data_IF_508869039991
#
_entry.id   IF_508869039991
#
_cell.length_a   1.000
_cell.length_b   1.000
_cell.length_c   1.000
_cell.angle_alpha   90.00
_cell.angle_beta   90.00
_cell.angle_gamma   90.00
#
_symmetry.space_group_name_H-M   'P 1'
#
loop_
_entity.id
_entity.type
_entity.pdbx_description
1 polymer ?
#
# COMPACT_ATOMS: atom_id res chain seq x y z
N UNK A 1 -5.48 20.53 -6.95
CA UNK A 1 -4.62 21.78 -7.84
C UNK A 1 -3.33 20.96 -8.21
N UNK A 2 -2.92 21.32 -9.76
CA UNK A 2 -2.74 20.51 -10.57
C UNK A 2 -0.83 20.70 -10.43
N UNK A 3 -0.54 20.44 -9.55
CA UNK A 3 1.37 20.53 -9.13
C UNK A 3 1.99 19.69 -10.50
N UNK A 4 2.57 20.08 -11.13
CA UNK A 4 3.71 19.20 -11.47
C UNK A 4 4.89 19.25 -10.79
N UNK A 5 4.98 18.64 -9.87
CA UNK A 5 6.41 18.86 -8.62
C UNK A 5 6.51 17.13 -8.76
N UNK A 6 7.67 16.30 -9.81
CA UNK A 6 8.00 15.37 -9.40
C UNK A 6 8.91 15.15 -8.57
N UNK A 7 9.16 14.25 -7.82
CA UNK A 7 9.79 14.16 -6.03
C UNK A 7 8.99 14.30 -4.73
N UNK A 8 7.50 14.59 -5.12
CA UNK A 8 6.86 14.88 -3.35
C UNK A 8 7.07 14.16 -2.20
N UNK A 9 7.21 13.99 -1.26
CA UNK A 9 7.55 12.92 -0.61
C UNK A 9 5.96 13.21 0.92
N UNK A 10 5.36 12.05 0.82
CA UNK A 10 4.44 12.54 1.59
C UNK A 10 4.50 11.55 3.41
N UNK A 11 4.01 12.27 4.22
CA UNK A 11 4.29 12.43 5.21
C UNK A 11 2.84 12.37 6.43
N UNK A 12 3.06 11.51 6.93
CA UNK A 12 1.73 11.64 7.80
C UNK A 12 1.03 12.70 8.42
N UNK A 13 1.01 13.78 7.83
CA UNK A 13 0.38 15.27 7.84
C UNK A 13 -0.37 15.33 6.95
N UNK A 14 -0.10 14.53 5.72
CA UNK A 14 -0.66 14.89 4.31
C UNK A 14 -2.12 14.30 4.84
N UNK A 15 -2.64 14.97 3.51
CA UNK A 15 -4.19 13.77 3.53
C UNK A 15 -4.79 13.91 2.04
N UNK A 16 -5.96 12.85 1.98
CA UNK A 16 -6.49 13.01 0.38
C UNK A 16 -7.25 13.97 0.16
N UNK A 17 -6.97 14.74 -0.81
CA UNK A 17 -8.38 16.11 -0.71
C UNK A 17 -9.79 15.21 -1.36
N UNK A 18 -9.94 15.62 -0.40
CA UNK A 18 -11.67 14.60 -0.36
C UNK A 18 -12.89 15.57 -1.54
N UNK A 19 -12.54 16.88 -1.66
CA UNK A 19 -13.14 18.05 -2.41
C UNK A 19 -13.14 16.97 -3.90
N UNK A 20 -11.87 17.01 -3.76
CA UNK A 20 -11.06 16.53 -5.53
C UNK A 20 -11.92 15.54 -6.12
N UNK A 21 -11.69 14.48 -4.75
CA UNK A 21 -12.49 13.35 -4.67
C UNK A 21 -13.81 12.94 -5.53
N UNK A 22 -14.21 13.72 -4.67
CA UNK A 22 -15.96 14.25 -4.50
C UNK A 22 -16.16 15.04 -5.97
N UNK A 23 -15.21 15.35 -6.30
CA UNK A 23 -15.96 16.20 -7.66
C UNK A 23 -15.18 15.61 -9.18
N UNK A 24 -14.01 14.87 -8.55
CA UNK A 24 -13.67 13.80 -10.04
C UNK A 24 -13.82 12.76 -10.24
N UNK A 25 -14.16 11.99 -9.05
CA UNK A 25 -15.11 10.56 -9.13
C UNK A 25 -13.62 9.68 -9.71
N UNK A 26 -12.52 9.99 -9.51
CA UNK A 26 -11.54 8.99 -10.49
C UNK A 26 -12.00 7.30 -10.41
N UNK A 27 -11.42 6.41 -10.98
CA UNK A 27 -11.43 5.11 -10.57
C UNK A 27 -11.20 4.81 -9.27
N UNK A 28 -12.06 4.12 -8.43
CA UNK A 28 -11.34 3.40 -7.07
C UNK A 28 -11.69 5.03 -5.87
N UNK A 29 -12.25 6.24 -5.99
CA UNK A 29 -12.52 7.08 -5.66
C UNK A 29 -13.33 7.08 -4.12
N UNK A 30 -14.40 6.11 -3.93
CA UNK A 30 -15.34 5.23 -3.30
C UNK A 30 -14.62 5.28 -2.09
N UNK A 31 -13.56 4.18 -2.51
CA UNK A 31 -12.49 3.02 -1.54
C UNK A 31 -11.37 4.53 -0.70
N UNK A 32 -11.14 5.28 -1.33
CA UNK A 32 -10.12 6.57 -0.88
C UNK A 32 -11.01 7.57 0.04
N UNK A 33 -12.15 8.06 -0.33
CA UNK A 33 -13.18 8.88 0.25
C UNK A 33 -13.55 7.97 1.56
N UNK A 34 -14.06 6.55 1.43
CA UNK A 34 -14.10 6.12 2.38
C UNK A 34 -13.16 5.90 3.55
N UNK A 35 -12.42 5.53 2.98
CA UNK A 35 -10.59 5.33 3.78
C UNK A 35 -10.64 6.88 4.72
N UNK A 36 -10.21 7.77 3.95
CA UNK A 36 -9.81 9.00 4.41
C UNK A 36 -11.32 9.10 5.92
N UNK A 37 -12.69 9.08 5.32
CA UNK A 37 -13.33 10.44 5.89
C UNK A 37 -13.69 8.84 7.28
N UNK A 38 -13.74 7.73 7.22
CA UNK A 38 -13.01 6.73 8.23
C UNK A 38 -12.45 7.19 9.33
N UNK A 39 -10.84 7.69 9.08
CA UNK A 39 -9.89 7.93 9.38
C UNK A 39 -10.05 9.22 9.80
N UNK A 40 -10.58 10.55 9.23
CA UNK A 40 -10.78 11.72 10.14
C UNK A 40 -11.97 11.72 10.88
N UNK A 41 -13.03 10.78 11.40
CA UNK A 41 -13.91 10.50 11.87
C UNK A 41 -13.79 9.75 13.04
N UNK A 42 -12.37 8.84 12.93
CA UNK A 42 -11.92 8.06 13.86
C UNK A 42 -11.24 8.68 15.16
N UNK A 43 -10.27 9.94 14.71
CA UNK A 43 -9.73 11.37 15.16
C UNK A 43 -10.22 12.06 15.97
N UNK A 44 -11.35 12.47 15.27
CA UNK A 44 -12.51 13.31 15.94
C UNK A 44 -12.86 12.31 17.08
N UNK A 45 -13.65 11.48 17.00
CA UNK A 45 -14.07 10.64 18.29
C UNK A 45 -13.23 10.25 19.11
N UNK A 46 -11.86 9.82 18.60
CA UNK A 46 -10.60 10.14 19.50
C UNK A 46 -10.56 10.89 20.92
N UNK A 47 -10.55 12.51 20.29
CA UNK A 47 -10.11 13.51 20.89
C UNK A 47 -11.42 13.63 21.57
N UNK A 48 -12.57 13.27 21.45
CA UNK A 48 -14.01 13.61 21.70
C UNK A 48 -13.75 12.85 23.56
N UNK A 49 -13.69 11.70 23.01
CA UNK A 49 -13.28 10.88 24.48
C UNK A 49 -12.34 10.34 24.91
N UNK A 50 -11.45 10.86 24.77
CA UNK A 50 -9.90 10.93 25.13
C UNK A 50 -9.53 9.33 25.01
N UNK A 51 -9.54 8.52 23.83
CA UNK A 51 -8.96 7.59 23.42
C UNK A 51 -7.69 7.86 23.08
N UNK A 52 -6.72 7.25 23.66
CA UNK A 52 -5.24 6.63 22.58
C UNK A 52 -5.51 6.27 21.43
N UNK A 53 -5.02 6.87 20.20
CA UNK A 53 -5.69 6.26 18.80
C UNK A 53 -4.29 6.27 18.21
N UNK A 54 -3.57 5.57 17.42
CA UNK A 54 -2.75 4.85 16.74
C UNK A 54 -3.46 4.61 15.29
N UNK A 55 -3.22 5.39 14.50
CA UNK A 55 -3.42 4.95 12.40
C UNK A 55 -2.18 4.76 12.29
N UNK A 56 -2.59 3.12 11.50
CA UNK A 56 -1.75 2.58 10.44
C UNK A 56 -1.97 2.55 9.00
N UNK A 57 -1.23 3.24 8.33
CA UNK A 57 -1.50 4.03 7.03
C UNK A 57 -0.46 2.90 5.95
N UNK A 58 -0.96 1.64 5.65
CA UNK A 58 0.31 0.81 5.15
C UNK A 58 0.09 1.39 3.30
N UNK A 59 0.79 0.75 2.38
CA UNK A 59 0.50 1.10 1.15
C UNK A 59 0.55 0.06 0.48
N UNK A 60 0.66 -0.61 -1.02
CA UNK A 60 0.47 -1.93 -1.27
C UNK A 60 0.82 -2.99 -1.03
N UNK A 61 -0.05 -3.68 -0.14
CA UNK A 61 0.75 -5.06 0.74
C UNK A 61 0.94 -6.13 0.01
N UNK A 62 1.83 -6.93 0.01
CA UNK A 62 2.63 -7.78 -0.61
C UNK A 62 3.18 -8.86 0.73
N UNK A 63 3.07 -9.82 -0.25
CA UNK A 63 3.74 -11.14 0.92
C UNK A 63 2.69 -12.18 0.45
N UNK A 64 2.71 -13.33 1.67
CA UNK A 64 2.13 -15.06 1.59
C UNK A 64 0.87 -14.26 2.27
N UNK A 65 -0.31 -15.46 2.08
CA UNK A 65 -1.40 -15.09 2.87
C UNK A 65 -2.14 -16.39 3.17
N UNK A 66 -2.54 -16.21 4.27
CA UNK A 66 -2.98 -17.46 5.35
C UNK A 66 -4.70 -17.76 4.76
N UNK A 67 -5.17 -16.64 4.09
CA UNK A 67 -6.30 -16.70 3.28
C UNK A 67 -6.75 -17.72 2.14
N UNK A 68 -7.66 -18.55 1.94
CA UNK A 68 -8.10 -19.58 1.02
C UNK A 68 -7.98 -19.00 -0.70
N UNK A 69 -8.46 -17.77 -0.75
CA UNK A 69 -8.58 -16.95 -1.87
C UNK A 69 -7.21 -15.64 -1.58
N UNK A 70 -6.18 -15.72 -2.77
CA UNK A 70 -5.24 -14.44 -2.93
C UNK A 70 -6.35 -13.37 -2.66
N UNK A 71 -4.80 -12.39 -1.55
CA UNK A 71 -5.77 -11.09 -1.51
C UNK A 71 -5.69 -10.18 -2.71
N UNK A 72 -7.08 -9.58 -3.05
CA UNK A 72 -7.04 -8.08 -3.93
C UNK A 72 -5.45 -7.28 -4.02
N UNK A 73 -4.93 -7.10 -3.18
CA UNK A 73 -3.38 -6.40 -3.16
C UNK A 73 -2.79 -7.38 -4.33
N UNK A 74 -2.27 -8.60 -3.62
CA UNK A 74 -1.33 -10.00 -4.03
C UNK A 74 -1.27 -9.72 -5.63
N UNK A 75 -2.99 -9.78 -6.03
CA UNK A 75 -3.42 -10.05 -7.81
C UNK A 75 -3.06 -8.87 -7.96
N UNK A 76 -3.46 -7.62 -7.60
CA UNK A 76 -2.56 -6.34 -8.31
C UNK A 76 -0.95 -6.55 -8.34
N UNK A 77 0.03 -6.67 -7.32
CA UNK A 77 0.97 -6.58 -7.79
C UNK A 77 1.39 -7.51 -8.72
N UNK A 78 0.83 -8.87 -8.62
CA UNK A 78 1.71 -10.04 -9.44
C UNK A 78 0.70 -9.76 -11.19
N UNK A 79 0.36 -8.60 -11.14
CA UNK A 79 -0.44 -8.13 -12.67
C UNK A 79 1.31 -7.32 -13.12
N UNK A 80 2.06 -6.65 -12.44
CA UNK A 80 3.16 -6.27 -12.84
C UNK A 80 3.82 -7.58 -13.78
N UNK A 81 3.92 -8.47 -13.57
CA UNK A 81 4.39 -10.00 -14.24
C UNK A 81 3.60 -10.64 -14.84
N UNK A 82 2.58 -11.05 -14.74
CA UNK A 82 1.41 -11.36 -15.48
C UNK A 82 0.79 -11.23 -16.62
N UNK A 83 0.80 -9.54 -16.71
CA UNK A 83 0.37 -8.85 -17.57
C UNK A 83 -1.48 -8.74 -17.69
N UNK A 84 -1.86 -9.56 -16.77
CA UNK A 84 -3.20 -9.65 -16.67
C UNK A 84 -4.06 -8.05 -16.80
N UNK A 85 -5.05 -8.07 -18.13
CA UNK A 85 -5.78 -6.87 -18.43
C UNK A 85 -6.25 -6.09 -17.24
N UNK A 86 -6.97 -6.65 -16.40
CA UNK A 86 -8.07 -5.80 -15.31
C UNK A 86 -7.14 -5.68 -14.47
N UNK A 87 -6.02 -6.29 -13.90
CA UNK A 87 -5.13 -5.97 -12.88
C UNK A 87 -3.52 -4.90 -13.28
N UNK A 88 -3.39 -4.77 -14.61
CA UNK A 88 -2.45 -4.12 -15.22
C UNK A 88 -3.63 -2.31 -14.96
N UNK A 89 -5.07 -2.55 -15.01
CA UNK A 89 -5.91 -1.57 -15.51
C UNK A 89 -5.98 -0.88 -14.09
N UNK A 90 -5.69 -1.51 -12.74
CA UNK A 90 -6.14 -1.38 -11.96
C UNK A 90 -4.48 -0.47 -11.11
N UNK A 91 -3.22 -1.39 -11.37
CA UNK A 91 -2.13 -0.26 -11.18
C UNK A 91 -1.61 0.56 -11.82
N UNK A 92 -2.25 0.70 -13.33
CA UNK A 92 -2.45 2.30 -13.92
C UNK A 92 -2.88 2.92 -13.35
N UNK A 93 -4.59 2.86 -12.42
CA UNK A 93 -5.44 3.50 -11.77
C UNK A 93 -4.43 4.01 -10.57
N UNK A 94 -3.94 2.94 -9.88
CA UNK A 94 -3.40 3.56 -8.82
C UNK A 94 -1.84 4.04 -8.75
N UNK A 95 -1.23 4.09 -10.17
CA UNK A 95 0.07 4.87 -10.15
C UNK A 95 -0.77 6.14 -10.86
N UNK A 96 -1.63 6.11 -11.68
CA UNK A 96 -2.59 7.60 -11.58
C UNK A 96 -2.99 8.31 -10.53
N UNK A 97 -3.97 7.96 -9.17
CA UNK A 97 -4.24 8.45 -7.99
C UNK A 97 -3.49 8.76 -6.75
N UNK A 98 -2.88 8.11 -6.94
CA UNK A 98 -1.69 7.79 -5.46
C UNK A 98 -0.31 8.58 -6.10
N UNK A 99 0.16 8.56 -7.26
CA UNK A 99 1.36 9.44 -8.05
C UNK A 99 2.77 8.53 -7.39
N UNK A 100 1.91 7.09 -7.12
CA UNK A 100 3.34 6.25 -6.90
C UNK A 100 3.16 4.89 -6.89
N UNK A 101 3.34 3.75 -7.26
CA UNK A 101 3.41 1.80 -6.98
C UNK A 101 3.91 1.84 -5.58
N UNK A 102 4.01 2.25 -4.37
CA UNK A 102 4.72 1.88 -2.78
C UNK A 102 4.03 0.31 -2.26
N UNK A 103 5.32 0.17 -1.89
CA UNK A 103 4.78 -1.77 -1.41
C UNK A 103 5.10 -1.79 0.13
N UNK A 104 4.82 -2.56 0.70
CA UNK A 104 5.09 -3.17 2.35
C UNK A 104 4.83 -4.47 2.42
N UNK A 105 5.73 -4.97 3.08
CA UNK A 105 5.72 -6.58 3.17
C UNK A 105 4.49 -6.75 4.55
N UNK A 106 3.46 -8.08 4.47
CA UNK A 106 2.31 -8.17 5.28
C UNK A 106 3.37 -8.29 7.01
N UNK A 107 3.84 -8.92 6.71
CA UNK A 107 4.74 -9.24 7.55
C UNK A 107 5.37 -8.14 8.73
N UNK A 108 5.76 -6.96 7.91
CA UNK A 108 6.26 -5.89 8.36
C UNK A 108 4.58 -4.94 8.73
N UNK A 109 3.68 -5.21 8.04
CA UNK A 109 2.19 -4.43 8.33
C UNK A 109 1.93 -4.92 10.09
N UNK A 110 2.17 -6.38 10.18
CA UNK A 110 1.93 -7.00 11.70
C UNK A 110 2.63 -6.67 12.13
N UNK A 111 4.04 -6.76 12.30
CA UNK A 111 5.21 -6.50 12.99
C UNK A 111 4.73 -5.37 13.74
N UNK A 112 4.64 -4.08 13.00
CA UNK A 112 4.19 -2.81 12.78
C UNK A 112 3.32 -2.27 13.64
N UNK A 113 2.31 -3.22 13.37
CA UNK A 113 1.04 -2.65 14.52
C UNK A 113 0.96 -3.38 15.82
N UNK A 114 1.85 -4.57 15.78
CA UNK A 114 2.22 -4.78 17.54
C UNK A 114 3.14 -4.02 17.94
N UNK A 115 4.38 -3.59 17.41
CA UNK A 115 5.14 -2.50 18.13
C UNK A 115 4.44 -0.84 18.23
N UNK A 116 3.67 -0.67 17.56
CA UNK A 116 2.96 0.40 17.79
C UNK A 116 2.48 0.68 18.29
N UNK A 117 1.11 -0.30 19.24
CA UNK A 117 0.73 -0.82 19.89
C UNK A 117 1.06 -1.13 21.52
N UNK A 118 2.42 -1.88 21.97
CA UNK A 118 2.87 -2.01 22.62
C UNK A 118 4.07 -1.10 23.16
N UNK A 119 4.29 0.63 22.24
CA UNK A 119 5.08 1.64 22.62
C UNK A 119 4.28 2.81 23.04
N UNK A 120 4.51 2.98 24.02
CA UNK A 120 4.20 4.16 25.32
C UNK A 120 3.93 5.37 23.98
N UNK A 121 5.29 5.34 23.50
CA UNK A 121 5.56 6.87 22.52
C UNK A 121 4.76 6.97 21.34
N UNK A 122 4.44 5.69 20.96
CA UNK A 122 3.90 6.13 19.82
C UNK A 122 2.15 6.75 19.76
N UNK A 123 1.93 7.58 18.58
CA UNK A 123 0.78 8.30 18.76
C UNK A 123 0.71 9.11 17.21
N UNK A 124 -0.72 9.40 16.73
CA UNK A 124 -0.62 10.26 15.44
C UNK A 124 -0.86 8.94 14.65
N UNK A 125 -0.51 9.23 13.71
CA UNK A 125 -0.39 8.48 12.26
C UNK A 125 1.20 7.39 12.09
N UNK A 126 0.95 6.92 11.27
CA UNK A 126 2.54 6.18 10.81
C UNK A 126 1.96 5.51 9.57
N UNK A 127 3.25 6.09 8.62
CA UNK A 127 2.54 5.50 7.43
C UNK A 127 3.89 4.34 6.74
N UNK A 128 3.32 3.39 6.48
CA UNK A 128 3.96 1.95 6.27
C UNK A 128 4.39 1.57 4.84
N UNK A 129 5.53 1.98 4.47
CA UNK A 129 6.19 1.95 2.94
C UNK A 129 7.39 1.67 2.81
N UNK A 130 7.91 0.86 2.45
CA UNK A 130 9.36 0.26 2.81
C UNK A 130 9.94 1.12 1.39
N UNK A 131 9.27 0.21 -0.34
CA UNK A 131 9.95 0.17 -1.30
C UNK A 131 8.77 1.21 -2.15
N UNK A 132 9.37 2.30 -2.61
CA UNK A 132 8.70 3.34 -3.74
C UNK A 132 9.17 2.91 -5.25
N UNK A 133 8.45 2.38 -5.80
CA UNK A 133 8.70 2.55 -7.17
C UNK A 133 7.91 2.90 -8.41
N UNK A 134 7.63 2.71 -9.89
CA UNK A 134 6.76 2.99 -10.87
C UNK A 134 6.93 1.69 -11.15
N UNK A 135 6.14 2.04 -11.95
CA UNK A 135 5.59 1.17 -13.37
C UNK A 135 6.85 0.64 -14.38
N UNK A 136 7.68 -0.05 -14.13
CA UNK A 136 8.65 -0.63 -14.73
C UNK A 136 8.29 -0.18 -16.71
N UNK A 137 7.30 -1.08 -16.72
CA UNK A 137 6.95 -1.22 -18.44
C UNK A 137 6.47 0.06 -18.55
N UNK A 138 5.56 1.11 -17.74
CA UNK A 138 5.47 2.49 -18.10
C UNK A 138 6.36 3.46 -18.80
N UNK A 139 7.12 3.28 -18.17
CA UNK A 139 8.50 4.93 -18.27
C UNK A 139 7.62 5.77 -17.52
N UNK A 140 6.99 5.40 -16.81
CA UNK A 140 6.31 6.92 -16.02
C UNK A 140 7.20 6.53 -14.74
N UNK A 141 7.92 7.46 -14.19
CA UNK A 141 8.72 8.23 -12.90
C UNK A 141 7.43 7.94 -12.27
N UNK A 142 7.78 7.70 -10.66
CA UNK A 142 7.26 8.51 -9.66
C UNK A 142 7.21 9.53 -9.46
N UNK A 143 5.68 10.45 -8.97
CA UNK A 143 5.65 11.52 -9.16
C UNK A 143 5.49 11.61 -7.67
N UNK A 144 5.13 10.78 -6.80
CA UNK A 144 5.56 10.94 -5.23
C UNK A 144 6.02 9.71 -4.91
N UNK A 145 6.48 9.76 -3.58
CA UNK A 145 6.96 8.52 -2.59
C UNK A 145 6.33 8.60 -1.09
N UNK A 146 5.90 7.91 -0.62
CA UNK A 146 5.64 7.69 0.69
C UNK A 146 6.97 7.36 2.22
N UNK A 147 7.10 8.09 2.98
CA UNK A 147 7.86 8.25 3.52
C UNK A 147 7.51 7.59 5.13
N UNK A 148 8.19 6.75 5.34
CA UNK A 148 8.15 5.54 7.00
C UNK A 148 9.16 6.61 7.44
N UNK A 149 9.55 7.45 7.66
CA UNK A 149 11.01 7.89 8.56
C UNK A 149 10.39 8.27 10.09
N UNK A 150 9.15 8.49 10.06
CA UNK A 150 8.10 8.36 11.55
C UNK A 150 8.31 7.31 12.20
N UNK A 151 8.26 5.78 11.71
CA UNK A 151 7.99 4.81 12.43
C UNK A 151 9.82 3.98 12.32
N UNK A 152 10.73 4.46 11.74
CA UNK A 152 11.95 4.19 11.97
C UNK A 152 12.30 4.72 13.30
N UNK A 153 11.97 6.51 13.08
CA UNK A 153 12.67 7.46 13.95
C UNK A 153 12.22 6.74 15.30
N UNK A 154 10.46 6.06 15.15
CA UNK A 154 10.46 5.58 16.88
C UNK A 154 11.14 3.84 17.46
N UNK A 155 11.88 3.61 16.41
CA UNK A 155 12.82 2.14 16.48
C UNK A 155 12.79 1.10 16.02
N UNK A 156 11.22 0.90 14.92
CA UNK A 156 10.46 0.11 14.02
C UNK A 156 11.78 -0.30 12.93
N UNK A 157 12.21 -1.65 12.62
CA UNK A 157 12.91 -2.06 11.33
C UNK A 157 12.40 -3.07 10.65
N UNK A 158 12.19 -2.63 9.30
CA UNK A 158 11.73 -3.65 8.06
C UNK A 158 12.53 -4.72 8.51
N UNK A 159 11.90 -5.97 7.81
CA UNK A 159 12.54 -7.17 7.41
C UNK A 159 12.83 -7.04 6.14
N UNK A 160 11.56 -6.94 5.33
CA UNK A 160 11.97 -7.05 4.14
C UNK A 160 12.21 -5.59 3.34
N UNK A 161 13.13 -5.56 2.72
CA UNK A 161 13.89 -4.50 2.18
C UNK A 161 13.89 -4.59 0.67
N UNK A 162 13.79 -5.75 0.16
CA UNK A 162 13.77 -5.80 -1.37
C UNK A 162 12.71 -6.11 -1.97
N UNK A 163 12.88 -5.80 -3.37
CA UNK A 163 11.16 -5.96 -4.27
C UNK A 163 11.16 -7.37 -4.81
N UNK A 164 12.51 -7.66 -4.89
CA UNK A 164 12.60 -8.96 -5.38
C UNK A 164 12.27 -10.48 -4.12
N UNK A 165 13.06 -10.17 -3.07
CA UNK A 165 12.02 -11.26 -1.62
C UNK A 165 10.55 -11.34 -1.38
N UNK A 166 9.73 -9.86 -1.97
CA UNK A 166 8.14 -9.96 -1.21
C UNK A 166 7.83 -10.37 -2.98
N UNK A 167 8.50 -10.20 -4.17
CA UNK A 167 8.06 -11.01 -5.16
C UNK A 167 8.18 -12.36 -5.73
N UNK A 168 9.34 -13.16 -5.21
CA UNK A 168 9.74 -14.45 -5.12
C UNK A 168 8.71 -15.30 -4.09
N UNK A 169 8.26 -14.62 -2.70
CA UNK A 169 6.33 -14.59 -2.16
C UNK A 169 5.43 -15.11 -2.62
N UNK A 170 5.22 -13.85 -3.35
CA UNK A 170 3.98 -13.58 -4.08
C UNK A 170 3.85 -14.55 -5.76
N UNK A 171 4.86 -14.95 -5.83
CA UNK A 171 4.67 -15.36 -7.21
C UNK A 171 4.77 -17.29 -6.82
N UNK A 172 5.42 -17.59 -5.60
CA UNK A 172 4.66 -19.28 -5.21
C UNK A 172 3.39 -18.85 -4.47
N UNK A 173 3.21 -18.15 -4.07
CA UNK A 173 1.49 -17.91 -3.47
C UNK A 173 0.90 -17.84 -4.77
N UNK A 174 1.08 -17.24 -5.72
CA UNK A 174 0.21 -17.25 -7.19
C UNK A 174 0.41 -18.84 -7.77
N UNK A 175 1.21 -19.57 -7.81
CA UNK A 175 1.35 -20.97 -8.35
C UNK A 175 0.78 -21.51 -7.81
N UNK A 176 0.76 -21.23 -6.27
CA UNK A 176 -0.07 -22.34 -5.16
C UNK A 176 -1.65 -22.62 -5.36
N UNK A 177 -2.34 -21.01 -5.37
CA UNK A 177 -3.66 -20.89 -5.68
C UNK A 177 -4.03 -20.58 -7.29
N UNK A 178 -3.34 -21.28 -8.46
CA UNK A 178 -3.48 -21.21 -9.82
C UNK A 178 -3.74 -20.00 -10.15
N UNK A 179 -3.35 -18.59 -10.14
CA UNK A 179 -3.17 -17.22 -10.39
C UNK A 179 -1.98 -17.60 -11.28
N UNK A 180 -0.43 -18.50 -11.49
CA UNK A 180 0.24 -18.36 -12.14
C UNK A 180 0.19 -19.80 -13.15
N UNK A 181 0.66 -20.23 -13.98
CA UNK A 181 1.03 -21.52 -14.40
C UNK A 181 2.27 -22.02 -13.29
N UNK A 182 2.11 -23.28 -12.77
CA UNK A 182 3.44 -23.91 -12.30
C UNK A 182 4.49 -24.63 -13.71
N UNK A 183 4.97 -24.64 -13.43
CA UNK A 183 6.29 -24.79 -14.02
C UNK A 183 6.02 -27.01 -14.87
N UNK A 184 5.19 -27.41 -15.12
CA UNK A 184 4.27 -28.47 -14.80
C UNK A 184 3.54 -28.83 -15.65
N UNK A 185 2.92 -27.88 -16.36
CA UNK A 185 1.73 -27.68 -17.24
C UNK A 185 1.80 -27.94 -18.49
N UNK A 186 2.72 -28.95 -18.87
CA UNK A 186 2.75 -29.40 -20.57
C UNK A 186 3.15 -30.87 -20.65
N UNK A 187 2.30 -31.08 -20.42
CA UNK A 187 2.14 -32.76 -20.89
C UNK A 187 0.23 -33.37 -20.84
N UNK A 188 -0.52 -32.61 -22.10
CA UNK A 188 -1.21 -33.68 -22.63
C UNK A 188 -2.24 -32.72 -24.22
#
# INVERSE_FOLDING_TARGET
GKTKKTGLVMEEKDWTDVDYLYEERPPTWGYLFAKTMTEKAAWKYAEEHKLDLVAVNPTLIVGPSLTPDPPFSVRLALALITGGELEQLGLKIMQKVSGSISFVHIEDVCRAQIYLAEAESASGRYILSKINSGLWDLAEENKLSFSSEKLVKEGFQFKHEKLEEMYDEIMELGKASGLLPSEHGNTK
#
